data_IF_057939175914
#
_entry.id   IF_057939175914
#
_cell.length_a   1.000
_cell.length_b   1.000
_cell.length_c   1.000
_cell.angle_alpha   90.00
_cell.angle_beta   90.00
_cell.angle_gamma   90.00
#
_symmetry.space_group_name_H-M   'P 1'
#
loop_
_entity.id
_entity.type
_entity.pdbx_description
1 polymer ?
#
# COMPACT_ATOMS: atom_id res chain seq x y z
N UNK A 1 -3.78 11.22 -15.57
CA UNK A 1 -4.62 12.12 -14.53
C UNK A 1 -6.04 11.71 -14.86
N UNK A 2 -6.43 11.69 -16.68
CA UNK A 2 -8.05 10.39 -16.19
C UNK A 2 -8.33 9.61 -15.30
N UNK A 3 -7.45 8.63 -15.33
CA UNK A 3 -7.71 7.39 -14.45
C UNK A 3 -7.81 8.29 -12.91
N UNK A 4 -7.34 9.09 -12.30
CA UNK A 4 -7.93 9.84 -11.02
C UNK A 4 -9.08 10.61 -10.97
N UNK A 5 -9.18 11.46 -12.03
CA UNK A 5 -10.55 11.87 -12.21
C UNK A 5 -11.62 10.65 -12.22
N UNK A 6 -11.51 9.75 -13.33
CA UNK A 6 -12.69 8.40 -13.06
C UNK A 6 -12.80 8.02 -11.20
N UNK A 7 -11.57 7.52 -11.03
CA UNK A 7 -12.43 7.07 -9.53
C UNK A 7 -12.69 8.33 -8.48
N UNK A 8 -12.37 9.76 -8.32
CA UNK A 8 -13.11 10.22 -7.54
C UNK A 8 -14.43 10.43 -7.61
N UNK A 9 -14.49 10.93 -9.29
CA UNK A 9 -16.44 10.81 -9.68
C UNK A 9 -16.85 9.41 -9.50
N UNK A 10 -15.80 8.43 -9.90
CA UNK A 10 -16.81 7.04 -9.28
C UNK A 10 -17.27 7.26 -7.58
N UNK A 11 -16.10 7.35 -6.72
CA UNK A 11 -16.45 7.78 -5.53
C UNK A 11 -17.59 8.53 -5.20
N UNK A 12 -17.82 9.40 -5.63
CA UNK A 12 -18.84 10.98 -5.62
C UNK A 12 -20.03 10.26 -5.67
N UNK A 13 -20.12 9.63 -6.98
CA UNK A 13 -21.31 8.91 -7.64
C UNK A 13 -21.94 7.84 -6.64
N UNK A 14 -21.04 7.05 -6.15
CA UNK A 14 -21.74 6.09 -5.44
C UNK A 14 -22.30 6.57 -3.90
N UNK A 15 -21.44 7.24 -3.36
CA UNK A 15 -22.08 8.49 -2.09
C UNK A 15 -23.00 9.03 -2.33
N UNK A 16 -23.61 9.27 -3.48
CA UNK A 16 -24.58 9.69 -3.80
C UNK A 16 -25.78 9.04 -3.88
N UNK A 17 -25.34 7.99 -4.63
CA UNK A 17 -26.23 6.51 -5.20
C UNK A 17 -25.79 5.43 -4.35
N UNK A 18 -25.88 5.07 -3.36
CA UNK A 18 -25.52 3.48 -2.46
C UNK A 18 -26.36 2.78 -2.59
N UNK A 19 -27.46 2.69 -3.00
CA UNK A 19 -28.26 1.54 -3.73
C UNK A 19 -28.77 1.64 -5.06
N UNK A 20 -28.44 0.75 -6.08
CA UNK A 20 -28.32 0.52 -7.04
C UNK A 20 -29.90 -0.72 -7.22
N UNK A 21 -30.93 -0.47 -7.48
CA UNK A 21 -32.21 -1.28 -7.47
C UNK A 21 -32.51 -2.26 -9.01
N UNK A 22 -31.53 -2.06 -9.69
CA UNK A 22 -30.90 -2.89 -10.75
C UNK A 22 -29.97 -4.01 -10.73
N UNK A 23 -29.99 -5.13 -10.68
CA UNK A 23 -29.13 -5.74 -10.70
C UNK A 23 -27.86 -6.16 -11.67
N UNK A 24 -28.73 -5.51 -12.91
CA UNK A 24 -27.79 -5.20 -14.22
C UNK A 24 -26.69 -3.71 -13.84
N UNK A 25 -27.24 -2.50 -13.34
CA UNK A 25 -26.22 -1.66 -13.28
C UNK A 25 -25.21 -2.12 -12.42
N UNK A 26 -26.12 -2.89 -11.15
CA UNK A 26 -25.13 -2.99 -10.20
C UNK A 26 -23.86 -3.66 -10.68
N UNK A 27 -23.55 -4.92 -11.35
CA UNK A 27 -23.00 -6.11 -12.20
C UNK A 27 -21.86 -4.75 -12.42
N UNK A 28 -22.66 -3.84 -13.52
CA UNK A 28 -21.88 -2.92 -14.78
C UNK A 28 -20.83 -1.84 -13.66
N UNK A 29 -21.30 -1.30 -12.38
CA UNK A 29 -20.50 -0.88 -11.52
C UNK A 29 -19.41 -1.65 -11.15
N UNK A 30 -19.60 -2.41 -10.69
CA UNK A 30 -18.64 -3.27 -10.08
C UNK A 30 -17.32 -3.62 -10.89
N UNK A 31 -17.98 -3.85 -12.32
CA UNK A 31 -17.06 -4.51 -13.21
C UNK A 31 -15.90 -2.99 -13.89
N UNK A 32 -16.49 -2.00 -13.67
CA UNK A 32 -15.94 -0.43 -13.59
C UNK A 32 -15.24 -0.15 -12.46
N UNK A 33 -15.66 -0.10 -11.12
CA UNK A 33 -14.45 -0.45 -10.21
C UNK A 33 -13.41 -1.44 -9.90
N UNK A 34 -13.90 -2.16 -10.46
CA UNK A 34 -12.29 -3.26 -10.67
C UNK A 34 -11.83 -2.71 -11.57
N UNK A 35 -12.04 -2.69 -12.53
CA UNK A 35 -11.15 -1.57 -13.67
C UNK A 35 -10.57 -0.54 -13.97
N UNK A 36 -10.90 0.30 -12.79
CA UNK A 36 -10.49 1.31 -12.54
C UNK A 36 -9.66 0.89 -11.13
N UNK A 37 -9.91 0.51 -10.27
CA UNK A 37 -8.80 0.26 -8.72
C UNK A 37 -7.71 -0.84 -9.60
N UNK A 38 -7.81 -1.47 -10.52
CA UNK A 38 -6.34 -2.47 -11.44
C UNK A 38 -5.75 -1.54 -11.70
N UNK A 39 -5.92 -0.07 -13.03
CA UNK A 39 -5.71 0.61 -12.90
C UNK A 39 -4.80 1.26 -12.55
N UNK A 40 -5.67 1.97 -11.55
CA UNK A 40 -4.76 2.47 -10.14
C UNK A 40 -3.14 1.90 -9.70
N UNK A 41 -3.67 0.40 -9.00
CA UNK A 41 -2.88 -0.25 -9.11
C UNK A 41 -1.87 -0.69 -9.87
N UNK A 42 -1.94 -0.48 -10.93
CA UNK A 42 -0.30 -0.38 -12.14
C UNK A 42 0.07 0.99 -11.85
N UNK A 43 -0.85 1.77 -11.97
CA UNK A 43 0.18 3.56 -11.65
C UNK A 43 0.84 3.47 -9.99
N UNK A 44 -0.07 3.00 -9.32
CA UNK A 44 1.35 2.56 -7.44
C UNK A 44 2.22 1.36 -8.54
N UNK A 45 2.26 0.52 -9.25
CA UNK A 45 3.58 -0.12 -9.68
C UNK A 45 4.29 0.35 -10.03
N UNK A 46 4.15 1.45 -10.72
CA UNK A 46 4.86 2.16 -11.88
C UNK A 46 6.34 2.46 -11.13
N UNK A 47 6.96 2.28 -9.93
CA UNK A 47 7.98 2.74 -8.90
C UNK A 47 8.61 1.67 -9.01
N UNK A 48 8.31 0.33 -8.94
CA UNK A 48 8.51 -0.52 -8.82
C UNK A 48 8.94 -1.67 -10.01
N UNK A 49 10.16 -2.29 -9.94
CA UNK A 49 11.13 -3.19 -10.65
C UNK A 49 11.22 -5.11 -10.28
N UNK A 50 10.83 -5.44 -11.43
CA UNK A 50 11.29 -6.66 -10.77
C UNK A 50 12.62 -7.25 -10.98
N UNK A 51 12.83 -8.21 -9.28
CA UNK A 51 14.04 -8.24 -9.02
C UNK A 51 14.99 -9.03 -9.78
N UNK A 52 14.19 -10.49 -10.67
CA UNK A 52 14.89 -10.85 -11.40
C UNK A 52 14.22 -12.12 -12.32
N UNK A 53 14.42 -11.74 -13.72
CA UNK A 53 13.65 -13.05 -14.62
C UNK A 53 13.17 -14.09 -14.24
N UNK A 54 13.36 -14.62 -13.34
CA UNK A 54 12.84 -16.19 -12.71
C UNK A 54 11.78 -15.59 -11.57
N UNK A 55 11.97 -14.76 -10.36
CA UNK A 55 11.48 -14.45 -9.72
C UNK A 55 10.45 -13.51 -9.56
N UNK A 56 9.26 -12.99 -10.19
CA UNK A 56 8.18 -12.23 -10.17
C UNK A 56 8.02 -11.07 -9.15
N UNK A 57 9.12 -11.22 -7.92
CA UNK A 57 8.71 -10.46 -7.12
C UNK A 57 9.90 -9.05 -7.53
N UNK A 58 8.39 -8.12 -6.87
CA UNK A 58 8.81 -6.08 -7.40
C UNK A 58 9.61 -5.65 -5.73
N UNK A 59 10.30 -4.83 -5.77
CA UNK A 59 11.26 -3.80 -5.38
C UNK A 59 10.89 -2.37 -5.64
N UNK A 60 11.30 -1.67 -4.75
CA UNK A 60 11.27 -0.29 -4.78
C UNK A 60 12.51 0.12 -5.79
N UNK A 61 12.26 0.76 -6.88
CA UNK A 61 13.07 1.64 -7.47
C UNK A 61 14.25 2.01 -6.78
N UNK A 62 15.71 1.89 -7.12
CA UNK A 62 16.39 2.72 -6.04
C UNK A 62 16.48 4.28 -6.68
N UNK A 63 16.44 5.04 -5.60
CA UNK A 63 16.68 6.67 -5.78
C UNK A 63 17.53 7.36 -6.69
N UNK A 64 17.14 7.92 -7.98
CA UNK A 64 18.30 8.25 -8.61
C UNK A 64 19.29 8.68 -7.57
N UNK A 65 20.79 8.45 -8.36
CA UNK A 65 22.11 8.78 -7.46
C UNK A 65 22.05 10.12 -8.14
N UNK A 66 22.22 11.33 -7.48
CA UNK A 66 22.73 12.98 -8.11
C UNK A 66 24.18 12.21 -7.45
N UNK A 67 25.16 12.05 -8.17
CA UNK A 67 26.50 12.03 -7.92
C UNK A 67 26.66 13.64 -8.14
N UNK A 68 27.38 14.55 -6.97
CA UNK A 68 27.65 15.66 -7.29
C UNK A 68 29.32 14.68 -6.71
N UNK A 69 29.61 14.78 -8.66
CA UNK A 69 31.52 14.81 -8.50
C UNK A 69 31.76 15.88 -8.04
N UNK A 70 32.62 16.09 -6.69
CA UNK A 70 33.18 16.53 -5.61
C UNK A 70 34.26 17.22 -5.92
N UNK A 71 35.32 17.23 -7.08
CA UNK A 71 36.10 17.53 -7.41
C UNK A 71 35.95 18.53 -8.68
N UNK A 72 36.02 19.75 -8.58
CA UNK A 72 36.33 21.63 -9.28
C UNK A 72 36.13 22.46 -8.75
N UNK A 73 36.69 23.08 -8.35
CA UNK A 73 36.32 25.06 -7.75
C UNK A 73 37.27 24.96 -8.84
N UNK A 74 36.48 25.65 -9.72
CA UNK A 74 36.96 27.12 -10.06
C UNK A 74 35.41 27.95 -11.39
N UNK A 75 35.32 29.37 -10.74
CA UNK A 75 35.10 30.15 -11.64
C UNK A 75 34.13 29.99 -13.11
N UNK A 76 32.85 29.94 -13.44
CA UNK A 76 32.21 31.11 -14.29
C UNK A 76 31.10 31.27 -13.92
N UNK A 77 30.62 32.44 -14.35
CA UNK A 77 29.20 32.91 -13.78
C UNK A 77 28.64 33.36 -15.15
N UNK A 78 27.96 32.72 -16.15
CA UNK A 78 27.13 33.13 -17.23
C UNK A 78 26.78 31.28 -18.04
N UNK A 79 25.39 31.34 -17.83
CA UNK A 79 24.88 31.06 -18.56
C UNK A 79 23.24 30.71 -18.35
N UNK A 80 22.91 31.54 -17.04
CA UNK A 80 21.63 30.92 -16.89
C UNK A 80 20.39 31.74 -17.89
N UNK A 81 19.59 30.44 -18.61
CA UNK A 81 18.62 31.03 -19.58
C UNK A 81 18.48 29.78 -20.60
N UNK A 82 17.73 28.19 -20.42
CA UNK A 82 17.14 27.49 -21.42
C UNK A 82 15.85 26.57 -20.98
N UNK A 83 14.58 27.12 -20.77
CA UNK A 83 13.46 26.96 -20.48
C UNK A 83 13.27 26.16 -22.09
N UNK A 84 13.05 24.62 -22.11
CA UNK A 84 12.00 24.05 -23.24
C UNK A 84 13.21 22.64 -23.59
N UNK A 85 12.66 21.86 -23.34
CA UNK A 85 11.44 21.14 -23.55
C UNK A 85 11.73 19.81 -23.51
N UNK A 86 11.45 18.43 -22.25
CA UNK A 86 11.36 17.53 -22.68
C UNK A 86 10.09 17.00 -22.07
N UNK A 87 9.10 17.20 -23.19
CA UNK A 87 7.33 17.10 -23.34
C UNK A 87 7.36 15.57 -24.16
N UNK A 88 7.96 14.61 -23.61
CA UNK A 88 7.68 13.40 -23.82
C UNK A 88 8.48 12.36 -23.33
N UNK A 89 7.86 11.98 -21.73
CA UNK A 89 7.56 11.06 -21.50
C UNK A 89 7.37 11.68 -20.01
N UNK A 90 6.35 11.56 -18.94
CA UNK A 90 5.95 11.81 -18.21
C UNK A 90 5.78 10.36 -17.46
N UNK A 91 6.87 10.23 -16.94
CA UNK A 91 7.38 8.65 -16.25
C UNK A 91 6.27 8.06 -15.26
N UNK A 92 5.57 7.28 -15.45
CA UNK A 92 4.61 6.90 -14.88
C UNK A 92 4.69 6.97 -13.38
N UNK A 93 6.15 6.66 -13.02
CA UNK A 93 6.78 6.78 -11.78
C UNK A 93 6.60 7.95 -11.04
N UNK A 94 6.16 8.84 -11.50
CA UNK A 94 6.14 10.51 -10.58
C UNK A 94 4.88 10.43 -9.95
N UNK A 95 3.84 9.35 -10.35
CA UNK A 95 1.96 9.56 -10.09
C UNK A 95 2.00 8.13 -8.82
N UNK A 96 3.01 7.41 -8.82
CA UNK A 96 3.08 6.19 -7.52
C UNK A 96 2.63 6.35 -6.54
N UNK A 97 3.22 7.49 -5.94
CA UNK A 97 2.56 8.32 -4.69
C UNK A 97 1.16 8.71 -5.02
N UNK A 98 0.95 9.43 -5.57
CA UNK A 98 -0.45 9.93 -5.70
C UNK A 98 -1.79 8.70 -5.73
N UNK A 99 -1.26 7.69 -6.71
CA UNK A 99 -2.25 6.41 -6.44
C UNK A 99 -2.14 5.75 -5.76
N UNK A 100 -1.23 5.87 -4.64
CA UNK A 100 -1.29 4.84 -3.23
C UNK A 100 -2.18 6.20 -2.23
N UNK A 101 -1.81 7.26 -1.97
CA UNK A 101 -2.43 8.21 -1.50
C UNK A 101 -4.03 8.04 -1.62
N UNK A 102 -4.26 8.49 -3.23
CA UNK A 102 -5.75 7.65 -3.14
C UNK A 102 -6.69 6.70 -3.23
N UNK A 103 -5.63 5.32 -3.05
CA UNK A 103 -6.04 4.38 -2.88
C UNK A 103 -6.31 4.38 -1.83
N UNK A 104 -5.63 5.02 -0.38
CA UNK A 104 -5.58 5.06 0.86
C UNK A 104 -6.87 5.29 1.35
N UNK A 105 -7.46 6.61 0.90
CA UNK A 105 -8.23 7.10 1.43
C UNK A 105 -9.68 6.84 0.71
N UNK A 106 -9.83 6.36 -0.11
CA UNK A 106 -11.53 5.81 -0.55
C UNK A 106 -11.41 4.33 -0.77
N UNK A 107 -10.84 3.24 -1.17
CA UNK A 107 -10.18 1.92 -1.43
C UNK A 107 -11.39 1.42 -1.07
N UNK A 108 -11.22 0.91 0.69
CA UNK A 108 -11.88 0.55 1.73
C UNK A 108 -13.35 1.06 1.40
N UNK A 109 -14.04 1.88 1.93
CA UNK A 109 -15.14 2.29 1.69
C UNK A 109 -15.88 2.26 0.21
N UNK A 110 -15.13 2.52 -0.72
CA UNK A 110 -15.51 1.98 -1.91
C UNK A 110 -16.31 0.57 -2.47
N UNK A 111 -15.03 -0.52 -2.03
CA UNK A 111 -15.61 -1.66 -1.96
C UNK A 111 -16.85 -2.05 -1.07
N UNK A 112 -16.92 -1.30 0.30
CA UNK A 112 -17.85 -1.61 1.26
C UNK A 112 -19.05 -1.44 0.77
N UNK A 113 -19.10 -0.13 0.06
CA UNK A 113 -20.48 0.42 -0.96
C UNK A 113 -21.08 -0.45 -2.13
N UNK A 114 -19.65 -0.75 -2.90
CA UNK A 114 -20.06 -1.50 -3.84
C UNK A 114 -20.83 -2.95 -3.72
N UNK A 115 -19.80 -3.85 -2.75
CA UNK A 115 -20.09 -4.97 -2.89
C UNK A 115 -20.92 -5.38 -1.47
N UNK A 116 -22.27 -6.28 -2.04
CA UNK A 116 -23.01 -6.50 -0.63
C UNK A 116 -22.67 -7.68 -0.66
N UNK A 117 -22.77 -8.30 0.74
CA UNK A 117 -23.00 -9.41 1.56
C UNK A 117 -21.94 -10.61 0.67
N UNK A 118 -22.79 -11.30 -0.01
CA UNK A 118 -22.59 -12.70 -0.68
C UNK A 118 -21.61 -12.06 -1.57
N UNK A 119 -21.60 -10.94 -2.10
CA UNK A 119 -20.39 -10.68 -3.50
C UNK A 119 -19.26 -10.41 -3.00
N UNK A 120 -18.71 -10.10 -1.70
CA UNK A 120 -17.28 -9.37 -1.25
C UNK A 120 -16.59 -10.69 -1.09
N UNK A 121 -16.42 -11.87 -1.16
CA UNK A 121 -15.55 -12.82 -1.75
C UNK A 121 -14.78 -12.20 -3.00
N UNK A 122 -15.56 -11.51 -3.98
CA UNK A 122 -15.15 -11.53 -4.82
C UNK A 122 -14.40 -9.97 -5.38
N UNK A 123 -14.34 -9.86 -4.41
CA UNK A 123 -13.40 -7.97 -4.06
C UNK A 123 -11.70 -9.11 -3.51
N UNK A 124 -11.21 -10.52 -2.99
CA UNK A 124 -10.20 -10.82 -3.18
C UNK A 124 -9.20 -10.85 -3.84
N UNK A 125 -9.61 -11.26 -5.22
CA UNK A 125 -8.57 -11.19 -6.16
C UNK A 125 -8.23 -10.02 -6.42
N UNK A 126 -8.70 -8.55 -5.96
CA UNK A 126 -8.82 -7.31 -6.55
C UNK A 126 -7.62 -7.05 -5.71
N UNK A 127 -7.99 -7.53 -3.95
CA UNK A 127 -7.08 -6.71 -3.27
C UNK A 127 -5.66 -7.83 -2.68
N UNK A 128 -6.05 -8.85 -3.04
CA UNK A 128 -4.99 -9.53 -3.71
C UNK A 128 -3.43 -8.87 -4.50
N UNK A 129 -3.95 -8.07 -5.97
CA UNK A 129 -3.73 -7.80 -6.90
C UNK A 129 -2.96 -6.56 -6.37
N UNK A 130 -3.78 -5.54 -5.60
CA UNK A 130 -3.33 -4.43 -4.77
C UNK A 130 -2.34 -4.62 -3.74
N UNK A 131 -2.34 -5.75 -3.24
CA UNK A 131 -1.43 -6.07 -1.95
C UNK A 131 -0.24 -6.06 -2.65
N UNK A 132 -0.02 -6.75 -4.18
CA UNK A 132 0.90 -7.39 -4.45
C UNK A 132 1.78 -5.66 -5.00
N UNK A 133 1.41 -4.90 -5.81
CA UNK A 133 2.09 -3.70 -5.53
C UNK A 133 2.25 -2.64 -4.29
N UNK A 134 2.03 -3.07 -3.19
CA UNK A 134 1.60 -2.48 -2.20
C UNK A 134 3.29 -3.05 -0.89
N UNK A 135 2.99 -4.56 -0.80
CA UNK A 135 3.65 -4.98 0.08
C UNK A 135 5.30 -4.83 -0.04
N UNK A 136 5.72 -4.42 -1.76
CA UNK A 136 7.12 -4.08 -1.91
C UNK A 136 7.66 -2.50 -1.69
N UNK A 137 6.49 -1.56 -1.30
CA UNK A 137 6.64 -0.86 -0.32
C UNK A 137 6.55 -0.88 1.01
N UNK A 138 5.70 -1.40 1.48
CA UNK A 138 6.20 -1.52 2.87
C UNK A 138 7.21 -2.38 3.56
N UNK A 139 8.08 -3.42 2.38
CA UNK A 139 9.45 -3.87 2.87
C UNK A 139 10.76 -2.55 2.90
N UNK A 140 10.44 -1.87 1.97
CA UNK A 140 11.55 -0.94 1.98
C UNK A 140 11.76 0.30 2.92
N UNK A 141 12.48 0.43 3.72
CA UNK A 141 12.69 1.82 4.79
C UNK A 141 13.79 2.85 4.44
N UNK A 142 13.51 2.52 3.14
CA UNK A 142 14.44 4.12 2.82
C UNK A 142 13.97 5.43 2.54
N UNK A 143 14.65 6.61 3.11
CA UNK A 143 14.18 7.99 3.21
C UNK A 143 13.26 8.43 1.88
N UNK A 144 13.64 7.85 0.21
CA UNK A 144 13.02 8.26 -0.60
C UNK A 144 11.97 7.39 -0.46
N UNK A 145 11.50 6.22 0.05
CA UNK A 145 10.22 5.57 -0.36
C UNK A 145 9.44 6.19 0.71
N UNK A 146 9.89 6.39 2.09
CA UNK A 146 9.01 7.26 2.84
C UNK A 146 7.28 7.69 3.00
N UNK A 147 7.05 8.18 1.64
CA UNK A 147 5.67 8.87 0.82
C UNK A 147 5.28 7.76 0.62
N UNK A 148 5.70 6.61 0.02
CA UNK A 148 5.22 5.84 -0.60
C UNK A 148 4.89 4.87 0.76
N UNK A 149 5.25 4.57 1.81
CA UNK A 149 5.43 4.11 2.62
C UNK A 149 4.20 4.34 3.68
N UNK A 150 4.52 5.90 3.55
CA UNK A 150 3.08 6.26 4.49
C UNK A 150 2.20 6.13 3.89
N UNK A 151 1.43 6.23 2.48
CA UNK A 151 0.28 5.94 1.67
C UNK A 151 0.22 4.55 1.68
N UNK A 152 0.86 3.50 2.11
CA UNK A 152 0.59 2.17 1.42
C UNK A 152 0.38 1.52 3.75
N UNK A 153 1.02 2.16 4.20
CA UNK A 153 0.49 1.85 5.44
C UNK A 153 -0.81 2.38 6.27
N UNK A 154 -0.63 3.97 5.95
CA UNK A 154 -2.93 3.74 5.98
C UNK A 154 -3.60 3.55 4.76
N UNK A 155 -3.14 2.78 3.48
CA UNK A 155 -4.24 1.92 2.55
C UNK A 155 -4.35 0.56 3.19
N UNK A 156 -3.72 -0.24 3.78
CA UNK A 156 -3.43 -1.41 4.92
C UNK A 156 -4.27 -1.19 6.12
N UNK A 157 -3.98 0.06 6.72
CA UNK A 157 -4.65 0.03 8.15
C UNK A 157 -6.30 0.65 7.62
N UNK A 158 -6.30 0.80 6.46
CA UNK A 158 -7.68 1.50 6.16
C UNK A 158 -8.84 -0.23 5.31
N UNK A 159 -8.09 -0.88 5.10
CA UNK A 159 -8.20 -2.27 4.49
C UNK A 159 -8.65 -3.04 6.01
N UNK A 160 -8.03 -2.71 6.74
CA UNK A 160 -7.96 -3.84 7.49
C UNK A 160 -9.09 -4.08 9.00
N UNK A 161 -9.75 -2.93 8.93
CA UNK A 161 -11.07 -2.71 9.66
C UNK A 161 -11.89 -3.49 9.00
N UNK A 162 -11.85 -3.91 8.20
CA UNK A 162 -13.04 -4.80 7.32
C UNK A 162 -12.98 -6.26 6.93
N UNK A 163 -13.42 -7.13 8.04
CA UNK A 163 -13.41 -8.65 8.29
C UNK A 163 -13.13 -9.25 6.47
N UNK A 164 -14.19 -9.08 5.32
CA UNK A 164 -13.73 -10.13 4.14
C UNK A 164 -12.64 -9.57 3.94
N UNK A 165 -11.36 -8.57 3.75
CA UNK A 165 -10.45 -7.91 3.04
C UNK A 165 -9.57 -8.73 3.27
N UNK A 166 -9.67 -9.53 5.17
CA UNK A 166 -8.89 -9.99 5.62
C UNK A 166 -7.70 -11.02 5.13
N UNK A 167 -8.22 -11.87 4.21
CA UNK A 167 -7.65 -12.91 3.65
C UNK A 167 -6.58 -12.44 2.58
N UNK A 168 -6.89 -11.46 1.86
CA UNK A 168 -5.79 -10.62 0.55
C UNK A 168 -4.51 -10.25 1.89
N UNK A 169 -4.50 -10.00 2.98
CA UNK A 169 -3.56 -8.76 3.13
C UNK A 169 -2.89 -9.62 5.08
N UNK A 170 -3.52 -10.20 5.69
CA UNK A 170 -3.15 -10.63 7.49
C UNK A 170 -1.67 -11.68 6.78
N UNK A 171 -1.42 -12.27 5.81
CA UNK A 171 -0.22 -12.94 6.13
C UNK A 171 1.01 -11.70 5.91
N UNK A 172 0.92 -11.05 4.79
CA UNK A 172 1.67 -10.14 4.18
C UNK A 172 1.96 -9.38 5.88
N UNK A 173 1.12 -8.74 6.47
CA UNK A 173 1.24 -7.52 7.57
C UNK A 173 1.91 -8.52 8.87
N UNK A 174 1.40 -10.02 8.77
CA UNK A 174 2.09 -10.87 10.07
C UNK A 174 3.89 -10.86 9.66
N UNK A 175 3.85 -11.19 8.01
CA UNK A 175 5.89 -11.25 7.68
C UNK A 175 6.27 -10.03 7.90
N UNK A 176 5.54 -8.82 7.30
CA UNK A 176 6.44 -7.50 8.02
C UNK A 176 6.45 -7.43 9.06
N UNK A 177 5.35 -7.80 9.94
CA UNK A 177 5.55 -7.42 11.55
C UNK A 177 7.02 -8.37 12.09
N UNK A 178 6.76 -9.43 11.85
CA UNK A 178 8.12 -10.09 12.07
C UNK A 178 9.46 -10.26 11.35
N UNK A 179 10.02 -9.40 10.47
CA UNK A 179 10.69 -8.83 9.55
C UNK A 179 11.82 -8.13 11.21
N UNK A 180 13.15 -8.47 11.22
CA UNK A 180 13.64 -7.68 12.63
C UNK A 180 14.32 -6.25 11.84
N UNK A 181 13.62 -5.84 10.70
CA UNK A 181 13.90 -4.46 10.46
C UNK A 181 12.60 -3.17 10.54
N UNK A 182 11.51 -3.98 10.86
CA UNK A 182 9.86 -3.91 10.71
C UNK A 182 10.12 -2.06 11.91
N UNK A 183 10.57 -1.98 12.54
CA UNK A 183 11.05 -0.88 13.71
C UNK A 183 11.76 0.42 12.94
N UNK A 184 12.16 0.11 11.79
CA UNK A 184 12.76 1.16 10.95
C UNK A 184 12.03 2.30 9.90
N UNK A 185 10.85 1.51 10.06
CA UNK A 185 9.93 2.91 9.64
C UNK A 185 9.73 4.26 10.42
N UNK A 186 9.36 5.46 9.42
CA UNK A 186 8.86 6.53 10.15
C UNK A 186 8.09 6.46 11.37
N UNK A 187 8.65 7.22 11.93
CA UNK A 187 7.15 7.16 13.19
C UNK A 187 5.48 7.53 13.27
N UNK A 188 5.41 8.07 12.13
CA UNK A 188 4.39 9.01 12.01
C UNK A 188 3.23 7.67 11.30
N UNK A 189 4.15 6.67 11.06
CA UNK A 189 3.66 4.88 10.87
C UNK A 189 2.57 4.45 11.85
N UNK A 190 3.13 4.45 13.06
CA UNK A 190 3.30 3.51 14.07
C UNK A 190 1.69 3.52 14.67
N UNK A 191 1.04 4.90 14.51
CA UNK A 191 -0.35 4.84 14.76
C UNK A 191 -1.35 3.31 13.62
N UNK A 192 -1.23 3.70 12.26
CA UNK A 192 -1.56 3.06 11.47
C UNK A 192 -1.21 1.15 12.00
N UNK A 193 0.29 1.18 12.12
CA UNK A 193 0.59 -0.13 12.33
C UNK A 193 -0.28 -0.86 13.79
N UNK A 194 -0.27 0.32 14.58
CA UNK A 194 -1.55 -0.15 15.79
C UNK A 194 -2.78 -0.66 15.00
N UNK A 195 -3.71 0.10 14.33
CA UNK A 195 -4.84 -0.19 14.42
C UNK A 195 -4.92 -1.79 13.03
N UNK A 196 -3.78 -1.81 12.18
CA UNK A 196 -3.02 -3.42 11.60
C UNK A 196 -3.39 -4.10 12.26
N UNK A 197 -2.58 -4.14 13.44
CA UNK A 197 -1.82 -5.50 14.87
C UNK A 197 -3.46 -5.20 15.06
N UNK A 198 -4.18 -4.29 15.69
CA UNK A 198 -5.23 -4.23 16.59
C UNK A 198 -6.30 -5.49 15.50
N UNK A 199 -6.44 -4.92 14.45
CA UNK A 199 -7.63 -5.78 14.04
C UNK A 199 -7.07 -7.23 13.45
N UNK A 200 -5.74 -7.14 13.30
CA UNK A 200 -5.03 -8.98 13.20
C UNK A 200 -5.41 -9.66 14.47
N UNK A 201 -5.18 -9.32 15.45
CA UNK A 201 -5.19 -9.50 16.97
C UNK A 201 -7.02 -9.98 17.35
N UNK A 202 -7.64 -9.01 17.31
CA UNK A 202 -9.26 -9.20 17.53
C UNK A 202 -10.08 -10.18 16.77
N UNK A 203 -9.55 -10.49 16.08
CA UNK A 203 -10.36 -11.78 15.16
C UNK A 203 -9.77 -13.08 15.09
N UNK A 204 -9.22 -13.35 15.54
CA UNK A 204 -8.20 -14.73 15.41
C UNK A 204 -7.28 -15.23 16.43
N UNK A 205 -7.65 -15.28 17.64
CA UNK A 205 -6.82 -15.64 18.83
C UNK A 205 -6.17 -16.79 18.87
N UNK A 206 -6.92 -17.72 17.92
CA UNK A 206 -5.74 -19.27 17.79
C UNK A 206 -5.08 -18.89 16.72
N UNK A 207 -5.32 -18.48 15.63
CA UNK A 207 -4.09 -17.90 14.41
C UNK A 207 -3.36 -17.27 14.81
N UNK A 208 -2.92 -16.29 16.38
CA UNK A 208 -1.60 -15.78 16.65
C UNK A 208 -0.89 -16.73 17.84
N UNK A 209 -1.58 -17.83 17.95
CA UNK A 209 -0.91 -19.03 18.66
C UNK A 209 -0.51 -19.91 18.06
N UNK A 210 -0.68 -20.46 16.54
CA UNK A 210 -0.34 -21.20 15.92
C UNK A 210 0.58 -20.19 15.12
N UNK A 211 0.62 -19.05 14.55
CA UNK A 211 1.78 -18.24 13.83
C UNK A 211 3.02 -18.14 15.10
N UNK A 212 2.62 -18.20 16.40
CA UNK A 212 3.65 -17.97 17.77
C UNK A 212 4.37 -19.04 17.86
N UNK A 213 3.58 -20.18 17.49
CA UNK A 213 4.33 -21.56 17.91
C UNK A 213 4.97 -22.13 16.86
N UNK A 214 5.07 -21.59 15.82
CA UNK A 214 5.79 -21.66 14.43
C UNK A 214 6.98 -21.04 14.23
N UNK A 215 7.63 -19.81 14.71
CA UNK A 215 8.84 -18.72 15.16
C UNK A 215 9.20 -18.72 16.09
N UNK A 216 8.61 -19.35 17.41
CA UNK A 216 8.98 -19.19 18.88
C UNK A 216 10.53 -20.02 18.62
N UNK A 217 10.43 -21.46 17.68
CA UNK A 217 11.16 -22.17 17.90
C UNK A 217 12.56 -21.90 16.89
N UNK A 218 12.14 -20.81 16.40
CA UNK A 218 13.54 -20.01 15.39
C UNK A 218 14.22 -18.54 15.96
N UNK A 219 13.70 -18.00 16.62
CA UNK A 219 14.25 -16.38 17.13
C UNK A 219 13.40 -15.93 17.90
N UNK A 220 13.52 -16.94 19.47
CA UNK A 220 12.93 -15.97 20.84
C UNK A 220 13.52 -14.68 20.99
N UNK A 221 13.82 -13.93 20.53
CA UNK A 221 14.98 -12.88 21.07
C UNK A 221 14.46 -11.79 20.54
N UNK A 222 14.02 -11.50 19.41
CA UNK A 222 12.95 -10.57 18.37
C UNK A 222 11.76 -10.72 18.84
N UNK A 223 11.30 -12.00 19.20
CA UNK A 223 9.72 -11.53 19.50
C UNK A 223 9.51 -10.83 20.74
N UNK A 224 10.41 -11.29 22.13
CA UNK A 224 9.91 -10.92 23.06
C UNK A 224 10.01 -9.53 23.24
N UNK A 225 10.67 -8.93 22.10
CA UNK A 225 10.76 -7.18 22.08
C UNK A 225 9.59 -6.82 21.65
N UNK A 226 9.20 -7.51 20.14
CA UNK A 226 7.93 -6.84 19.53
C UNK A 226 6.49 -7.22 20.13
N UNK A 227 6.75 -8.47 21.33
CA UNK A 227 5.42 -8.46 22.18
C UNK A 227 4.97 -7.39 22.93
N UNK A 228 6.21 -7.03 23.54
CA UNK A 228 6.80 -6.31 25.06
C UNK A 228 6.28 -4.89 24.03
N UNK A 229 6.28 -4.58 23.15
CA UNK A 229 6.34 -3.05 22.31
C UNK A 229 4.67 -3.25 22.42
N UNK A 230 3.98 -4.25 22.01
CA UNK A 230 2.86 -4.66 21.94
C UNK A 230 1.90 -4.41 22.84
N UNK A 231 2.12 -5.04 23.76
CA UNK A 231 2.15 -4.82 25.44
C UNK A 231 1.97 -3.59 26.19
N UNK A 232 2.97 -2.86 25.82
CA UNK A 232 3.14 -1.63 26.43
C UNK A 232 1.94 -1.26 25.74
N UNK A 233 1.82 -1.05 24.50
CA UNK A 233 0.88 0.37 23.60
C UNK A 233 -0.44 -0.24 24.11
N UNK A 234 -0.41 -1.55 24.68
CA UNK A 234 -1.87 -1.62 25.26
C UNK A 234 -2.66 -1.38 27.08
N UNK A 235 -1.55 -0.52 27.52
CA UNK A 235 -1.23 0.12 28.83
C UNK A 235 -1.25 1.27 29.08
N UNK A 236 -2.12 2.56 27.63
CA UNK A 236 -2.18 3.42 27.69
C UNK A 236 -3.45 3.42 26.77
#
# INVERSE_FOLDING_TARGET
>A
MITFLSYRVLNEFIMKNPSLENKKDQRDLQDVTHKIVDAIGAIAGSSLEQTTWLRRNLEVKPSPKIMVDGTNLESDVEDMLSPAMETSNITPSVYSVHALTLLSEVLAHLLDMVFYSDEKERVIPLLVNIMHYVVPYLRNHSAHNAPSYRACVQLLSSLSGYQYTRRAWKKEAFDLFMDPSFFQMDASCVNHWRAIMDNLMTHDKTTFRDLMSEYCDSQCSVFLVQYSLLACTSLF
#
